data_IF_610170706266
#
_entry.id   IF_610170706266
#
_cell.length_a   1.000
_cell.length_b   1.000
_cell.length_c   1.000
_cell.angle_alpha   90.00
_cell.angle_beta   90.00
_cell.angle_gamma   90.00
#
_symmetry.space_group_name_H-M   'P 1'
#
loop_
_entity.id
_entity.type
_entity.pdbx_description
1 polymer ?
#
# COMPACT_ATOMS: atom_id res chain seq x y z
N UNK A 1 2.39 8.11 3.66
CA UNK A 1 1.05 7.66 4.15
C UNK A 1 -0.57 8.59 3.99
N UNK A 2 -1.00 7.51 2.88
CA UNK A 2 -2.59 9.08 3.32
C UNK A 2 -4.11 8.32 3.92
N UNK A 3 -3.79 7.01 4.16
CA UNK A 3 -4.91 6.66 4.86
C UNK A 3 -4.36 5.59 5.89
N UNK A 4 -4.81 5.06 6.92
CA UNK A 4 -4.62 4.40 8.22
C UNK A 4 -4.41 2.70 7.29
N UNK A 5 -3.27 2.05 7.77
CA UNK A 5 -2.94 1.24 7.26
C UNK A 5 -3.76 -0.36 8.05
N UNK A 6 -4.48 -1.04 7.06
CA UNK A 6 -5.26 -2.01 7.13
C UNK A 6 -4.43 -3.31 7.58
N UNK A 7 -4.30 -3.63 8.69
CA UNK A 7 -3.99 -4.78 9.02
C UNK A 7 -4.98 -6.04 8.76
N UNK A 8 -4.53 -7.10 8.61
CA UNK A 8 -5.34 -8.11 8.71
C UNK A 8 -4.26 -9.99 8.38
N UNK A 9 -4.99 -11.06 8.58
CA UNK A 9 -4.35 -11.86 8.51
C UNK A 9 -4.88 -12.92 7.70
N UNK A 10 -4.38 -13.68 7.06
CA UNK A 10 -5.42 -14.79 5.73
C UNK A 10 -5.36 -15.83 6.89
N UNK A 11 -6.45 -16.75 5.98
CA UNK A 11 -6.63 -18.21 7.11
C UNK A 11 -5.24 -19.22 7.37
N UNK A 12 -4.72 -18.74 6.15
CA UNK A 12 -2.97 -19.57 6.48
C UNK A 12 -2.13 -19.25 7.39
N UNK A 13 -2.71 -18.15 8.00
CA UNK A 13 -2.16 -17.74 9.43
C UNK A 13 -0.50 -16.29 8.36
N UNK A 14 -1.07 -15.88 7.38
CA UNK A 14 -0.35 -15.14 6.88
C UNK A 14 -0.22 -13.29 7.35
N UNK A 15 0.42 -12.55 8.00
CA UNK A 15 0.14 -11.17 7.75
C UNK A 15 0.20 -10.31 6.96
N UNK A 16 -0.33 -9.51 6.33
CA UNK A 16 -1.00 -8.54 5.41
C UNK A 16 -1.01 -7.46 5.94
N UNK A 17 -0.47 -6.04 5.51
CA UNK A 17 -0.57 -4.75 5.82
C UNK A 17 -1.24 -3.95 4.60
N UNK A 18 -2.46 -3.72 4.26
CA UNK A 18 -2.34 -2.51 2.83
C UNK A 18 -2.41 -1.45 3.64
N UNK A 19 -1.76 -0.33 2.54
CA UNK A 19 -1.14 0.86 2.51
C UNK A 19 -1.31 1.51 0.94
N UNK A 20 -2.06 2.81 1.45
CA UNK A 20 -2.01 3.34 0.24
C UNK A 20 -1.13 4.94 0.86
N UNK A 21 -0.18 4.75 -0.06
CA UNK A 21 0.92 6.07 -0.74
C UNK A 21 0.66 6.79 -1.55
N UNK A 22 0.94 8.06 -1.17
CA UNK A 22 0.76 9.25 -2.10
C UNK A 22 2.59 9.46 -2.18
N UNK A 23 2.10 9.62 -3.66
CA UNK A 23 3.88 9.65 -4.43
C UNK A 23 3.82 11.32 -4.92
N UNK A 24 4.30 11.90 -4.80
CA UNK A 24 4.15 13.83 -5.06
C UNK A 24 5.11 13.36 -6.14
N UNK A 25 4.55 14.28 -7.39
CA UNK A 25 5.20 14.36 -8.29
C UNK A 25 5.51 16.16 -9.03
N UNK A 26 6.37 16.31 -9.53
CA UNK A 26 6.28 17.62 -10.40
C UNK A 26 5.05 18.69 -10.36
N UNK A 27 4.89 19.45 -10.57
CA UNK A 27 3.40 20.37 -10.67
C UNK A 27 2.30 20.57 -9.82
N UNK A 28 2.80 19.82 -8.48
CA UNK A 28 1.62 19.70 -7.29
C UNK A 28 1.30 18.31 -7.76
N UNK A 29 1.12 17.48 -8.37
CA UNK A 29 0.38 16.19 -8.80
C UNK A 29 0.94 15.42 -7.97
N UNK A 30 -0.15 14.40 -7.75
CA UNK A 30 0.23 13.13 -6.84
C UNK A 30 -0.07 11.81 -6.88
N UNK A 31 0.35 11.08 -7.15
CA UNK A 31 -0.33 9.40 -7.44
C UNK A 31 0.05 8.43 -6.06
N UNK A 32 -1.42 7.93 -6.12
CA UNK A 32 -2.11 7.51 -5.27
C UNK A 32 -1.78 5.65 -5.20
N UNK A 33 -0.67 5.25 -4.87
CA UNK A 33 -0.58 3.55 -5.15
C UNK A 33 -0.41 2.64 -3.78
N UNK A 34 -1.40 1.60 -4.52
CA UNK A 34 -1.36 0.77 -3.24
C UNK A 34 -0.79 -0.41 -3.38
N UNK A 35 -0.38 -0.16 -1.58
CA UNK A 35 0.69 -1.19 -1.46
C UNK A 35 0.28 -2.47 -0.29
N UNK A 36 1.34 -3.80 -0.46
CA UNK A 36 0.71 -4.82 0.04
C UNK A 36 2.32 -5.32 0.85
N UNK A 37 2.03 -5.17 1.83
CA UNK A 37 3.34 -5.65 2.64
C UNK A 37 2.61 -7.18 3.62
N UNK A 38 4.15 -7.85 3.61
CA UNK A 38 3.50 -9.00 4.00
C UNK A 38 5.07 -9.72 5.07
N UNK A 39 4.14 -10.12 6.12
CA UNK A 39 5.08 -10.84 7.34
C UNK A 39 5.55 -9.62 7.98
N UNK A 40 7.25 -9.98 7.98
CA UNK A 40 8.00 -8.93 9.27
C UNK A 40 7.12 -7.10 8.63
N UNK A 41 7.15 -6.99 7.14
CA UNK A 41 6.99 -5.32 6.82
C UNK A 41 5.89 -5.48 6.87
N UNK A 42 4.50 -6.62 7.48
CA UNK A 42 3.25 -6.17 7.78
C UNK A 42 3.34 -5.47 8.84
N UNK A 43 3.81 -6.63 9.91
CA UNK A 43 4.14 -6.09 11.24
C UNK A 43 4.83 -4.73 11.55
N UNK A 44 5.21 -4.27 10.76
CA UNK A 44 6.23 -2.59 10.36
C UNK A 44 5.02 -1.94 10.39
N UNK A 45 4.45 -2.31 9.05
CA UNK A 45 3.53 -1.53 8.42
C UNK A 45 2.50 -1.03 9.18
N UNK A 46 1.78 -1.86 10.01
CA UNK A 46 0.27 -1.94 10.73
C UNK A 46 0.57 -0.58 12.14
N UNK A 47 2.27 -0.42 12.12
CA UNK A 47 2.42 0.96 13.26
C UNK A 47 2.45 2.54 12.71
N UNK A 48 2.34 2.13 11.35
CA UNK A 48 2.36 3.56 11.16
C UNK A 48 1.40 4.19 10.75
N UNK A 49 1.35 5.57 10.62
CA UNK A 49 0.06 6.21 10.90
C UNK A 49 -0.25 7.19 9.40
N UNK A 50 -0.97 7.99 9.29
CA UNK A 50 -1.24 8.82 8.03
C UNK A 50 -0.29 9.98 8.74
N UNK A 51 0.23 10.21 7.58
CA UNK A 51 1.41 11.48 7.39
C UNK A 51 2.65 10.66 7.44
N UNK A 52 3.27 9.62 7.75
CA UNK A 52 3.86 8.95 8.53
C UNK A 52 4.58 9.12 6.73
N UNK A 53 6.07 9.31 6.44
CA UNK A 53 6.62 9.05 5.16
C UNK A 53 7.72 7.94 5.22
N UNK A 54 7.50 6.92 3.96
CA UNK A 54 8.18 6.03 4.04
C UNK A 54 9.20 6.05 2.92
N UNK A 55 10.04 4.88 2.65
CA UNK A 55 10.79 4.74 1.55
C UNK A 55 10.35 3.38 1.31
N UNK A 56 10.68 2.71 0.09
CA UNK A 56 9.80 1.38 -0.56
C UNK A 56 10.65 1.19 -1.24
N UNK A 57 11.44 -0.17 -1.19
CA UNK A 57 11.84 -1.19 -2.25
C UNK A 57 10.93 -2.09 -2.46
N UNK A 58 10.17 -2.45 -3.83
CA UNK A 58 9.25 -3.79 -3.98
C UNK A 58 9.23 -3.70 -5.33
N UNK A 59 8.01 -4.44 -6.06
CA UNK A 59 7.75 -4.54 -7.20
C UNK A 59 6.55 -4.43 -8.00
N UNK A 60 5.87 -4.10 -8.88
CA UNK A 60 4.92 -3.79 -9.19
C UNK A 60 4.03 -5.09 -9.63
N UNK A 61 3.08 -5.58 -9.28
CA UNK A 61 2.15 -6.74 -9.53
C UNK A 61 0.58 -6.57 -10.02
N UNK A 62 0.40 -7.28 -10.87
CA UNK A 62 -0.84 -7.02 -11.19
C UNK A 62 -1.70 -8.37 -10.65
N UNK A 63 -3.11 -8.16 -10.35
CA UNK A 63 -3.79 -9.09 -10.17
C UNK A 63 -5.19 -8.91 -11.02
N UNK A 64 -6.17 -9.67 -11.77
CA UNK A 64 -7.35 -9.86 -12.57
C UNK A 64 -7.88 -10.31 -11.00
N UNK A 65 -8.99 -9.70 -11.53
CA UNK A 65 -10.48 -9.54 -10.50
C UNK A 65 -11.67 -9.60 -11.59
N UNK A 66 -12.95 -10.45 -10.30
CA UNK A 66 -14.17 -10.25 -11.35
C UNK A 66 -15.02 -9.42 -11.10
N UNK A 67 -15.62 -8.52 -11.17
CA UNK A 67 -16.86 -7.89 -10.65
C UNK A 67 -18.30 -8.03 -11.60
N UNK A 68 -18.94 -8.11 -10.56
CA UNK A 68 -20.41 -7.97 -10.96
C UNK A 68 -21.02 -7.27 -11.34
N UNK A 69 -21.39 -6.83 -11.99
CA UNK A 69 -22.37 -5.87 -12.30
C UNK A 69 -23.55 -6.05 -12.34
N UNK A 70 -24.33 -7.02 -13.12
CA UNK A 70 -25.63 -7.21 -12.39
C UNK A 70 -25.45 -8.84 -12.61
N UNK A 71 -27.04 -9.46 -12.87
CA UNK A 71 -26.68 -10.99 -12.49
C UNK A 71 -26.45 -11.17 -13.58
N UNK A 72 -26.29 -10.85 -14.88
CA UNK A 72 -25.91 -11.37 -16.00
C UNK A 72 -24.87 -10.56 -16.65
N UNK A 73 -24.05 -9.78 -16.20
CA UNK A 73 -23.12 -9.70 -16.63
C UNK A 73 -21.78 -9.59 -15.76
N UNK A 74 -20.74 -10.02 -15.97
CA UNK A 74 -18.97 -10.32 -14.90
C UNK A 74 -18.56 -8.86 -15.90
N UNK A 75 -17.10 -8.45 -15.75
CA UNK A 75 -16.28 -7.41 -16.03
C UNK A 75 -15.01 -8.02 -15.61
N UNK A 76 -13.52 -8.02 -16.26
CA UNK A 76 -12.71 -8.48 -15.68
C UNK A 76 -11.91 -7.44 -15.43
N UNK A 77 -11.34 -7.03 -14.64
CA UNK A 77 -10.78 -5.85 -14.20
C UNK A 77 -9.12 -6.20 -13.72
N UNK A 78 -8.24 -5.05 -13.92
CA UNK A 78 -7.10 -5.53 -13.30
C UNK A 78 -6.22 -4.44 -12.48
N UNK A 79 -5.89 -5.03 -11.29
CA UNK A 79 -5.66 -4.00 -10.55
C UNK A 79 -3.73 -4.35 -9.91
N UNK A 80 -3.29 -3.05 -9.76
CA UNK A 80 -1.56 -2.92 -10.06
C UNK A 80 -1.89 -2.48 -8.81
N UNK A 81 -0.81 -3.34 -7.77
CA UNK A 81 0.37 -2.81 -6.35
C UNK A 81 1.29 -3.02 -6.48
N UNK A 82 1.49 -2.83 -5.34
CA UNK A 82 3.49 -2.97 -5.04
C UNK A 82 3.77 -3.59 -3.91
N UNK A 83 4.12 -4.84 -3.97
CA UNK A 83 4.65 -5.87 -3.23
C UNK A 83 5.64 -5.57 -2.99
N UNK A 84 5.94 -5.07 -1.39
CA UNK A 84 6.73 -4.58 -0.77
C UNK A 84 7.86 -5.60 -0.43
N UNK A 85 9.67 -5.59 -0.80
CA UNK A 85 10.83 -6.24 -0.46
C UNK A 85 11.28 -5.44 0.54
N UNK A 86 10.85 -4.28 0.90
CA UNK A 86 11.92 -3.51 2.10
C UNK A 86 11.22 -2.52 2.28
N UNK A 87 11.04 -1.64 3.40
CA UNK A 87 10.20 -0.45 3.78
C UNK A 87 11.01 0.38 5.12
N UNK A 88 10.88 1.53 4.95
CA UNK A 88 11.72 2.35 5.94
C UNK A 88 11.04 3.32 5.97
N UNK A 89 10.86 4.13 7.63
CA UNK A 89 10.18 4.91 7.56
C UNK A 89 11.28 6.18 8.06
N UNK A 90 11.07 6.96 7.08
CA UNK A 90 11.91 8.56 6.71
C UNK A 90 11.51 9.17 8.50
N UNK A 91 12.12 9.85 8.61
CA UNK A 91 12.19 10.30 10.02
C UNK A 91 12.28 11.98 9.35
N UNK A 92 11.28 12.91 9.79
CA UNK A 92 10.95 14.09 9.30
C UNK A 92 11.89 14.60 10.25
N UNK A 93 13.44 15.17 9.46
CA UNK A 93 14.17 16.11 10.18
C UNK A 93 13.21 17.08 11.03
N UNK A 94 13.70 17.37 12.19
CA UNK A 94 13.29 18.80 12.96
C UNK A 94 13.42 19.56 12.70
N UNK A 95 13.23 20.32 11.83
CA UNK A 95 14.04 21.29 11.83
C UNK A 95 14.52 22.21 13.16
N UNK A 96 15.08 22.24 13.12
CA UNK A 96 15.59 23.11 13.76
C UNK A 96 15.57 24.22 13.51
N UNK A 97 15.07 24.36 13.34
CA UNK A 97 15.09 25.91 13.33
C UNK A 97 15.25 26.03 13.08
#
# INVERSE_FOLDING_TARGET
ICKEPVYRTTPFGREITDILLAVNRSYNKSDYIPIIAWGRNARFAKNLHVGDNVKIWGRIQSRTYQKRINEEETITKTAYEVSINRMELIEKEENEE
#
